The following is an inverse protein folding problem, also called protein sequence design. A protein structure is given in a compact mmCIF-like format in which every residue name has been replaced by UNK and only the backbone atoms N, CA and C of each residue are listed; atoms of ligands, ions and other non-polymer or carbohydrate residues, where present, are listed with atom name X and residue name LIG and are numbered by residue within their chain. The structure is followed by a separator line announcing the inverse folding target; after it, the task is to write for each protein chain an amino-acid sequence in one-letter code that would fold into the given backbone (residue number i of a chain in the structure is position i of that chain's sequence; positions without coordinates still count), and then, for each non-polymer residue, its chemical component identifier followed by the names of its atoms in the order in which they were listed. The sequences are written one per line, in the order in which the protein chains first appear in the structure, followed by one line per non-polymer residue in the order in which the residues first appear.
data_IF_081256796389
#
_entry.id   IF_081256796389
#
_cell.length_a   1.000
_cell.length_b   1.000
_cell.length_c   1.000
_cell.angle_alpha   90.00
_cell.angle_beta   90.00
_cell.angle_gamma   90.00
#
_symmetry.space_group_name_H-M   'P 1'
#
loop_
_entity.id
_entity.type
_entity.pdbx_description
1 polymer ?
#
# COMPACT_ATOMS: atom_id res chain seq x y z
N UNK A 1 -48.73 -8.57 -10.45
CA UNK A 1 -47.13 -9.09 -9.86
C UNK A 1 -46.42 -10.48 -10.96
N UNK A 2 -46.84 -10.30 -12.32
CA UNK A 2 -46.20 -10.65 -12.67
C UNK A 2 -44.80 -10.14 -14.55
N UNK A 3 -44.70 -9.19 -14.21
CA UNK A 3 -43.44 -8.67 -14.71
C UNK A 3 -41.91 -8.77 -13.93
N UNK A 4 -42.41 -9.29 -12.67
CA UNK A 4 -40.48 -9.88 -11.96
C UNK A 4 -40.38 -10.95 -12.33
N UNK A 5 -41.03 -11.58 -12.42
CA UNK A 5 -40.47 -13.01 -13.31
C UNK A 5 -40.03 -13.28 -14.27
N UNK A 6 -40.26 -12.52 -15.41
CA UNK A 6 -39.45 -12.71 -16.21
C UNK A 6 -37.98 -12.20 -16.33
N UNK A 7 -37.81 -11.39 -15.39
CA UNK A 7 -36.31 -10.54 -15.43
C UNK A 7 -35.25 -11.76 -15.01
N UNK A 8 -35.48 -12.40 -14.23
CA UNK A 8 -34.69 -13.67 -13.66
C UNK A 8 -34.21 -14.76 -14.59
N UNK A 9 -35.35 -15.14 -15.30
CA UNK A 9 -35.31 -16.50 -16.52
C UNK A 9 -33.86 -15.97 -17.48
N UNK A 10 -34.10 -15.04 -17.64
CA UNK A 10 -32.68 -14.49 -18.97
C UNK A 10 -31.67 -14.72 -18.83
N UNK A 11 -31.24 -14.26 -17.42
CA UNK A 11 -29.43 -14.22 -17.38
C UNK A 11 -28.88 -16.41 -16.82
N UNK A 12 -30.21 -17.03 -16.26
CA UNK A 12 -30.04 -18.32 -16.22
C UNK A 12 -29.93 -19.22 -17.59
N UNK A 13 -30.51 -18.93 -18.35
CA UNK A 13 -30.79 -19.55 -20.25
C UNK A 13 -28.98 -19.48 -20.72
N UNK A 14 -28.33 -18.18 -20.24
CA UNK A 14 -27.11 -17.70 -20.90
C UNK A 14 -26.06 -18.24 -20.21
N UNK A 15 -26.43 -18.66 -19.05
CA UNK A 15 -25.16 -19.61 -18.54
C UNK A 15 -25.30 -20.56 -18.51
N UNK A 16 -26.40 -21.60 -18.77
CA UNK A 16 -26.06 -22.90 -19.00
C UNK A 16 -25.59 -22.99 -20.12
N UNK A 17 -25.47 -22.24 -21.19
CA UNK A 17 -25.19 -22.41 -22.71
C UNK A 17 -23.80 -22.27 -22.74
N UNK A 18 -22.84 -22.03 -21.70
CA UNK A 18 -21.31 -21.91 -21.42
C UNK A 18 -20.62 -23.20 -20.88
N UNK A 19 -21.56 -23.99 -20.38
CA UNK A 19 -20.70 -25.19 -19.96
C UNK A 19 -20.68 -26.50 -20.86
N UNK A 20 -21.18 -26.21 -22.39
CA UNK A 20 -20.76 -27.59 -23.25
C UNK A 20 -19.96 -27.63 -24.26
N UNK A 21 -18.87 -26.48 -23.84
CA UNK A 21 -17.98 -26.60 -24.67
C UNK A 21 -16.77 -27.61 -24.81
N UNK A 22 -16.41 -28.51 -23.41
CA UNK A 22 -15.73 -29.12 -23.50
C UNK A 22 -15.48 -30.85 -24.20
N UNK A 23 -15.55 -30.31 -25.61
CA UNK A 23 -15.33 -31.24 -26.14
C UNK A 23 -13.81 -32.23 -26.50
N UNK A 24 -13.95 -33.91 -25.90
CA UNK A 24 -12.82 -34.47 -25.95
C UNK A 24 -12.37 -34.33 -27.59
N UNK A 25 -11.36 -33.96 -27.33
CA UNK A 25 -10.58 -34.07 -28.64
C UNK A 25 -9.13 -35.29 -27.77
N UNK A 26 -9.25 -36.37 -28.67
CA UNK A 26 -8.03 -37.88 -28.40
C UNK A 26 -7.37 -37.35 -29.73
N UNK A 27 -5.89 -36.64 -29.31
CA UNK A 27 -5.07 -36.20 -29.65
C UNK A 27 -3.81 -37.74 -30.36
N UNK A 28 -3.18 -37.89 -31.22
CA UNK A 28 -2.37 -39.13 -30.97
C UNK A 28 -1.13 -39.14 -30.27
N UNK A 29 -0.75 -40.42 -29.64
CA UNK A 29 0.04 -40.49 -28.03
C UNK A 29 1.28 -40.16 -29.28
N UNK A 30 2.22 -38.93 -28.65
CA UNK A 30 3.53 -38.46 -29.05
C UNK A 30 4.91 -39.51 -28.75
N UNK A 31 5.63 -39.31 -29.62
CA UNK A 31 6.77 -40.44 -29.31
C UNK A 31 7.48 -39.79 -27.65
N UNK A 32 7.53 -40.32 -26.95
CA UNK A 32 8.40 -39.86 -25.43
C UNK A 32 9.79 -39.38 -26.21
N UNK A 33 9.88 -38.46 -26.66
CA UNK A 33 11.68 -37.94 -26.16
C UNK A 33 11.70 -37.72 -25.02
N UNK A 34 13.40 -38.30 -24.33
CA UNK A 34 12.96 -37.77 -23.04
C UNK A 34 13.17 -36.14 -22.73
N UNK A 35 12.59 -35.51 -22.09
CA UNK A 35 12.39 -34.82 -21.54
C UNK A 35 13.56 -33.97 -20.91
N UNK A 36 14.06 -32.67 -21.55
CA UNK A 36 15.35 -32.37 -20.58
C UNK A 36 14.58 -31.95 -19.19
N UNK A 37 15.42 -32.91 -18.16
CA UNK A 37 14.83 -31.92 -17.30
C UNK A 37 15.54 -30.40 -16.89
N UNK A 38 14.50 -29.91 -16.45
CA UNK A 38 14.88 -28.60 -16.18
C UNK A 38 15.63 -28.23 -15.28
N UNK A 39 16.98 -27.71 -15.59
CA UNK A 39 18.18 -26.81 -14.69
C UNK A 39 17.42 -26.31 -14.14
N UNK A 40 17.43 -26.78 -12.67
CA UNK A 40 17.02 -26.08 -11.25
C UNK A 40 17.63 -24.78 -11.28
N UNK A 41 17.28 -23.63 -12.00
CA UNK A 41 18.00 -21.91 -11.68
C UNK A 41 17.18 -22.23 -10.63
N UNK A 42 18.54 -21.81 -9.33
CA UNK A 42 17.84 -21.64 -8.02
C UNK A 42 17.27 -20.03 -8.09
N UNK A 43 15.94 -19.83 -8.10
CA UNK A 43 15.62 -18.40 -8.16
C UNK A 43 16.64 -17.66 -6.54
N UNK A 44 16.95 -16.62 -7.09
CA UNK A 44 17.71 -16.10 -6.33
C UNK A 44 16.89 -15.19 -4.69
N UNK A 45 17.20 -15.93 -3.85
CA UNK A 45 16.95 -15.11 -2.31
C UNK A 45 16.67 -13.61 -2.37
N UNK A 46 15.27 -13.42 -2.27
CA UNK A 46 14.43 -12.08 -2.35
C UNK A 46 15.34 -11.17 -0.45
N UNK A 47 15.50 -12.14 -0.18
CA UNK A 47 16.03 -11.40 1.77
C UNK A 47 17.07 -11.64 2.12
N UNK A 48 18.38 -12.37 0.56
CA UNK A 48 19.58 -12.13 0.42
C UNK A 48 19.92 -10.48 0.69
N UNK A 49 21.27 -10.00 1.31
CA UNK A 49 21.73 -8.41 1.55
C UNK A 49 21.91 -8.00 0.20
N UNK A 50 22.37 -8.86 -1.05
CA UNK A 50 22.60 -8.41 -1.77
C UNK A 50 21.66 -8.12 -2.94
N UNK A 51 19.87 -8.76 -2.51
CA UNK A 51 18.53 -8.40 -3.52
C UNK A 51 17.85 -7.50 -2.39
N UNK A 52 18.28 -7.14 -0.98
CA UNK A 52 17.24 -6.55 0.02
C UNK A 52 17.16 -5.30 -0.43
N UNK A 53 17.86 -4.79 -1.13
CA UNK A 53 17.94 -2.82 -1.41
C UNK A 53 17.09 -2.87 -2.69
N UNK A 54 16.74 -4.21 -3.43
CA UNK A 54 15.98 -3.79 -4.68
C UNK A 54 14.38 -3.57 -4.29
N UNK A 55 14.47 -4.77 -3.10
CA UNK A 55 12.95 -5.31 -2.47
C UNK A 55 12.51 -4.61 -1.88
N UNK A 56 12.90 -3.33 -1.19
CA UNK A 56 12.83 -2.15 -0.48
C UNK A 56 12.66 -1.12 -1.57
N UNK A 57 13.56 -1.00 -2.64
CA UNK A 57 12.84 0.07 -3.30
C UNK A 57 11.76 0.02 -4.06
N UNK A 58 11.33 -1.17 -4.51
CA UNK A 58 9.69 -2.10 -5.10
C UNK A 58 8.41 -1.24 -3.52
N UNK A 59 8.95 -1.17 -1.85
CA UNK A 59 8.08 -0.75 -1.02
C UNK A 59 8.06 0.65 -1.07
N UNK A 60 9.19 1.15 -1.43
CA UNK A 60 9.59 2.56 -0.72
C UNK A 60 9.21 3.40 -1.84
N UNK A 61 9.13 2.82 -3.32
CA UNK A 61 8.32 3.79 -3.85
C UNK A 61 6.86 4.07 -3.93
N UNK A 62 6.10 3.50 -2.72
CA UNK A 62 4.80 3.85 -3.14
C UNK A 62 4.86 4.89 -1.95
N UNK A 63 5.83 4.60 -1.20
CA UNK A 63 5.97 6.04 0.07
C UNK A 63 6.13 7.35 -0.42
N UNK A 64 6.88 6.92 -1.09
CA UNK A 64 7.33 8.31 -1.76
C UNK A 64 5.90 9.15 -2.43
N UNK A 65 5.46 7.84 -3.90
CA UNK A 65 4.31 8.59 -4.13
C UNK A 65 3.11 8.75 -3.49
N UNK A 66 3.05 8.14 -2.04
CA UNK A 66 1.69 8.52 -1.25
C UNK A 66 1.91 10.18 -0.36
N UNK A 67 3.55 10.33 -0.17
CA UNK A 67 3.63 11.26 0.17
C UNK A 67 4.03 12.82 -0.41
N UNK A 68 4.56 12.38 -1.68
CA UNK A 68 4.27 13.55 -2.71
C UNK A 68 2.38 13.88 -2.75
N UNK A 69 1.73 13.09 -3.01
CA UNK A 69 0.34 12.97 -3.17
C UNK A 69 -0.46 13.55 -1.89
N UNK A 70 0.19 13.09 -0.58
CA UNK A 70 -0.06 13.85 0.46
C UNK A 70 0.02 15.33 0.87
N UNK A 71 1.08 15.85 0.41
CA UNK A 71 1.59 16.92 0.01
C UNK A 71 0.98 17.84 -0.76
N UNK A 72 0.47 17.18 -1.84
CA UNK A 72 -0.17 18.04 -2.57
C UNK A 72 -1.96 18.34 -1.83
N UNK A 73 -2.54 17.44 -1.50
CA UNK A 73 -3.74 17.27 -0.83
C UNK A 73 -3.85 18.00 0.64
N UNK A 74 -2.49 18.32 0.77
CA UNK A 74 -3.12 19.30 1.68
C UNK A 74 -2.85 20.67 1.45
N UNK A 75 -2.66 21.10 0.37
CA UNK A 75 -2.42 22.38 -0.20
C UNK A 75 -3.96 22.44 -0.94
N UNK A 76 -4.56 21.66 -1.30
CA UNK A 76 -6.24 21.75 -2.24
C UNK A 76 -7.29 22.26 -1.01
N UNK A 77 -8.24 23.00 -1.52
CA UNK A 77 -9.40 23.47 -0.60
C UNK A 77 -10.15 22.09 -0.58
N UNK A 78 -10.85 22.26 1.12
CA UNK A 78 -11.47 20.84 1.74
C UNK A 78 -12.71 20.65 0.50
N UNK A 79 -13.32 21.17 -0.34
CA UNK A 79 -14.31 21.19 -1.62
C UNK A 79 -13.58 19.92 -2.93
N UNK A 80 -12.23 19.96 -2.95
CA UNK A 80 -11.20 19.46 -3.70
C UNK A 80 -10.85 17.99 -3.08
N UNK A 81 -10.89 17.92 -2.08
CA UNK A 81 -10.06 17.27 -1.19
C UNK A 81 -10.58 15.39 -1.64
N UNK A 82 -11.38 15.54 -1.88
CA UNK A 82 -11.96 14.34 -2.60
C UNK A 82 -11.61 13.42 -3.25
N UNK A 83 -11.07 14.31 -4.56
CA UNK A 83 -10.29 13.99 -5.61
C UNK A 83 -9.13 13.36 -5.27
N UNK A 84 -8.34 14.32 -4.53
CA UNK A 84 -7.21 13.52 -4.00
C UNK A 84 -7.09 12.74 -2.84
N UNK A 85 -7.81 12.65 -2.37
CA UNK A 85 -7.99 10.97 -1.08
C UNK A 85 -8.39 10.17 -1.97
N UNK A 86 -9.27 10.07 -3.24
CA UNK A 86 -9.65 8.97 -4.12
C UNK A 86 -8.10 8.41 -4.87
N UNK A 87 -7.06 9.26 -5.08
CA UNK A 87 -5.65 9.23 -5.40
C UNK A 87 -5.18 8.56 -4.67
N UNK A 88 -4.71 8.94 -3.65
CA UNK A 88 -4.42 8.59 -2.34
C UNK A 88 -4.76 7.09 -1.97
N UNK A 89 -5.61 6.36 -1.79
CA UNK A 89 -6.15 5.53 -1.73
C UNK A 89 -6.84 4.40 -2.88
N UNK A 90 -6.02 4.99 -4.38
CA UNK A 90 -5.41 4.24 -5.25
C UNK A 90 -4.04 3.88 -5.05
N UNK A 91 -3.43 4.49 -4.56
CA UNK A 91 -1.81 4.38 -4.30
C UNK A 91 -1.82 3.48 -2.94
N UNK A 92 -2.38 3.25 -2.23
CA UNK A 92 -2.52 2.66 -0.82
C UNK A 92 -2.89 1.16 -1.48
N UNK A 93 -3.83 0.87 -1.83
CA UNK A 93 -4.22 -0.11 -2.65
C UNK A 93 -3.10 -0.99 -3.71
N UNK A 94 -2.68 0.01 -4.77
CA UNK A 94 -1.61 -0.69 -5.42
C UNK A 94 -0.38 -1.15 -3.94
N UNK A 95 -0.07 -0.50 -3.50
CA UNK A 95 0.99 -0.55 -2.24
C UNK A 95 0.34 -1.75 -1.79
N UNK A 96 -0.68 -1.94 -1.09
CA UNK A 96 -1.24 -3.15 -0.66
C UNK A 96 -0.98 -4.45 -1.55
N UNK A 97 -1.25 -4.67 -2.36
CA UNK A 97 -1.26 -5.52 -3.55
C UNK A 97 0.20 -5.72 -4.13
N UNK A 98 1.35 -5.36 -3.94
CA UNK A 98 2.86 -5.03 -4.39
C UNK A 98 3.28 -6.26 -3.39
N UNK A 99 3.65 -7.35 -4.75
CA UNK A 99 4.27 -9.15 -3.54
C UNK A 99 5.55 -8.30 -2.53
N UNK A 100 5.99 -8.86 -1.92
CA UNK A 100 6.32 -8.48 -0.25
C UNK A 100 7.09 -9.87 0.44
N UNK A 101 8.43 -9.87 -0.03
CA UNK A 101 9.44 -11.06 0.66
C UNK A 101 8.93 -11.12 1.65
N UNK A 102 9.35 -12.46 2.56
CA UNK A 102 8.78 -12.66 4.13
C UNK A 102 9.53 -11.51 5.46
N UNK A 103 11.08 -10.82 5.01
CA UNK A 103 11.52 -10.35 5.59
C UNK A 103 11.76 -8.93 5.33
N UNK A 104 10.44 -8.38 4.77
CA UNK A 104 10.07 -7.02 4.27
C UNK A 104 8.69 -6.78 4.84
N UNK A 105 7.88 -8.06 5.65
CA UNK A 105 6.64 -8.03 6.22
C UNK A 105 6.69 -6.72 7.16
N UNK A 106 7.18 -6.41 7.91
CA UNK A 106 7.43 -5.16 9.18
C UNK A 106 7.27 -4.16 8.10
N UNK A 107 8.19 -3.68 7.57
CA UNK A 107 8.46 -2.54 7.00
C UNK A 107 7.02 -1.95 6.04
N UNK A 108 6.57 -3.07 4.98
CA UNK A 108 5.17 -3.03 4.40
C UNK A 108 4.09 -2.33 5.56
N UNK A 109 3.93 -3.80 6.56
CA UNK A 109 3.09 -3.29 7.73
C UNK A 109 3.20 -1.78 8.48
N UNK A 110 3.95 -1.46 8.36
CA UNK A 110 4.38 0.12 8.78
C UNK A 110 3.98 1.07 7.32
N UNK A 111 4.17 0.84 6.63
CA UNK A 111 4.02 1.84 5.46
C UNK A 111 2.45 1.43 5.27
N UNK A 112 2.14 0.31 4.77
CA UNK A 112 -0.10 1.02 5.08
C UNK A 112 -0.77 1.46 6.08
N UNK A 113 -0.35 1.21 7.57
CA UNK A 113 -0.91 1.63 8.89
C UNK A 113 -0.55 2.92 8.27
N UNK A 114 0.26 4.17 7.81
CA UNK A 114 1.06 5.21 7.87
C UNK A 114 -0.51 6.03 6.62
N UNK A 115 -0.27 5.09 5.78
CA UNK A 115 -1.60 5.55 4.64
C UNK A 115 -2.42 5.03 4.97
N UNK A 116 -3.25 4.17 5.89
CA UNK A 116 -4.24 4.36 5.75
C UNK A 116 -4.57 5.27 7.28
N UNK A 117 -3.68 5.93 8.16
CA UNK A 117 -4.16 6.89 9.20
C UNK A 117 -3.66 8.39 8.27
N UNK A 118 -3.15 8.77 7.47
CA UNK A 118 -3.36 10.23 6.62
C UNK A 118 -4.51 10.10 5.81
N UNK A 119 -4.96 9.27 5.29
CA UNK A 119 -6.19 9.13 4.16
C UNK A 119 -7.37 9.23 5.66
N UNK A 120 -7.44 8.85 6.50
CA UNK A 120 -8.31 9.06 7.64
C UNK A 120 -8.40 10.14 8.24
N UNK A 121 -7.27 10.87 8.51
CA UNK A 121 -6.74 12.46 8.94
C UNK A 121 -7.17 13.23 8.19
N UNK A 122 -7.38 12.94 6.48
CA UNK A 122 -7.94 14.38 5.21
C UNK A 122 -9.47 14.10 5.45
N UNK A 123 -9.90 12.41 5.16
CA UNK A 123 -11.35 12.59 5.33
C UNK A 123 -11.79 13.03 6.83
N UNK A 124 -11.66 12.74 8.05
CA UNK A 124 -11.76 13.65 9.37
C UNK A 124 -11.67 15.38 8.81
N UNK A 125 -10.96 15.93 7.79
CA UNK A 125 -10.47 16.90 8.15
C UNK A 125 -11.93 17.89 6.86
N UNK A 126 -12.30 16.79 6.11
CA UNK A 126 -13.31 17.37 5.45
C UNK A 126 -15.14 17.32 6.52
N UNK A 127 -14.75 16.86 7.54
CA UNK A 127 -16.02 16.36 8.40
C UNK A 127 -15.70 17.30 9.51
N UNK A 128 -14.36 17.74 10.00
CA UNK A 128 -14.33 19.43 10.11
C UNK A 128 -14.49 20.69 9.60
N UNK A 129 -14.20 20.62 8.32
CA UNK A 129 -14.95 22.13 7.68
C UNK A 129 -16.52 21.65 7.46
N UNK A 130 -17.02 20.81 7.21
CA UNK A 130 -18.17 20.65 7.53
C UNK A 130 -19.08 20.86 9.29
N UNK A 131 -18.32 20.76 10.12
CA UNK A 131 -18.89 20.51 11.24
C UNK A 131 -19.20 19.58 12.17
N UNK A 132 -18.45 18.54 11.78
CA UNK A 132 -18.75 17.32 12.13
C UNK A 132 -17.73 16.61 12.69
N UNK A 133 -16.77 17.25 13.16
CA UNK A 133 -15.56 16.52 13.39
C UNK A 133 -14.96 17.73 14.30
N UNK A 134 -14.20 17.31 15.41
CA UNK A 134 -13.51 18.46 16.49
C UNK A 134 -12.06 18.50 15.75
N UNK A 135 -11.48 19.49 16.20
CA UNK A 135 -9.81 19.81 16.09
C UNK A 135 -9.16 18.53 16.56
N UNK A 136 -9.17 18.28 17.88
CA UNK A 136 -8.58 17.07 18.42
C UNK A 136 -8.37 16.08 17.60
N UNK A 137 -9.70 15.34 17.08
CA UNK A 137 -9.78 14.56 16.16
C UNK A 137 -8.38 14.14 15.21
N UNK A 138 -8.21 15.73 14.27
CA UNK A 138 -7.16 16.06 13.73
C UNK A 138 -6.09 15.98 13.95
N UNK A 139 -5.90 16.73 15.07
CA UNK A 139 -4.63 16.72 15.34
C UNK A 139 -4.00 15.44 16.04
N UNK A 140 -4.55 14.34 16.55
CA UNK A 140 -4.63 13.45 16.70
C UNK A 140 -4.04 12.30 15.86
N UNK A 141 -5.09 12.48 14.24
CA UNK A 141 -4.67 11.61 13.46
C UNK A 141 -3.17 11.76 12.94
N UNK A 142 -2.84 13.06 12.61
CA UNK A 142 -1.43 14.60 12.51
C UNK A 142 -0.40 13.55 13.27
N UNK A 143 -0.51 13.27 14.76
CA UNK A 143 0.44 12.88 15.68
C UNK A 143 0.16 11.23 15.20
N UNK A 144 -0.73 10.50 15.07
CA UNK A 144 -0.64 8.68 14.81
C UNK A 144 -0.14 9.00 13.37
N UNK A 145 0.04 9.60 12.27
CA UNK A 145 0.52 9.28 10.86
C UNK A 145 1.59 9.59 11.11
N UNK A 146 2.20 10.31 12.38
CA UNK A 146 4.36 10.89 12.33
C UNK A 146 4.49 9.46 12.41
N UNK A 147 3.67 9.34 13.88
CA UNK A 147 4.30 8.29 14.90
C UNK A 147 4.52 6.72 14.02
N UNK A 148 3.89 6.91 12.89
CA UNK A 148 3.83 5.09 11.95
C UNK A 148 4.79 5.59 10.67
N UNK A 149 5.12 7.19 10.46
CA UNK A 149 5.66 7.18 9.73
C UNK A 149 7.23 6.66 9.99
N UNK A 150 7.35 7.11 11.30
CA UNK A 150 8.69 7.18 12.06
C UNK A 150 9.12 5.56 12.44
N UNK A 151 8.04 4.71 12.80
CA UNK A 151 8.28 3.19 12.63
C UNK A 151 8.85 3.07 11.33
N UNK A 152 8.20 3.23 10.13
CA UNK A 152 8.44 3.16 8.46
C UNK A 152 9.96 3.47 8.48
N UNK A 153 10.27 4.43 8.82
CA UNK A 153 11.23 4.79 8.45
C UNK A 153 12.62 3.98 9.47
N UNK A 154 12.48 4.03 10.83
CA UNK A 154 13.22 3.52 11.77
C UNK A 154 13.50 1.92 10.61
N UNK A 155 12.41 1.01 10.48
CA UNK A 155 12.25 -0.38 9.66
C UNK A 155 13.01 0.11 8.89
N UNK A 156 13.47 0.87 8.27
CA UNK A 156 13.41 0.63 6.71
C UNK A 156 15.23 1.13 6.86
N UNK A 157 15.72 1.83 7.99
CA UNK A 157 16.97 1.99 8.16
C UNK A 157 17.46 0.68 8.71
N UNK A 158 16.74 0.15 9.50
CA UNK A 158 17.47 -1.26 9.82
C UNK A 158 17.60 -2.27 9.05
N UNK A 159 16.44 -2.52 7.98
CA UNK A 159 16.76 -3.51 6.85
C UNK A 159 17.96 -3.30 6.03
N UNK A 160 18.14 -1.79 5.66
CA UNK A 160 19.21 -1.40 5.01
C UNK A 160 20.69 -1.54 5.63
N UNK A 161 20.82 -2.39 6.79
CA UNK A 161 21.76 -2.03 7.62
C UNK A 161 22.08 -0.96 8.00
N UNK A 162 21.45 0.32 7.87
CA UNK A 162 21.95 1.62 8.36
C UNK A 162 21.55 1.96 9.55
N UNK A 163 23.19 2.42 10.62
CA UNK A 163 22.62 2.62 11.52
C UNK A 163 22.14 3.80 11.74
N UNK A 164 20.62 4.31 12.95
CA UNK A 164 20.73 5.47 13.13
C UNK A 164 20.86 5.85 14.11
N UNK A 165 21.41 7.62 13.97
CA UNK A 165 22.42 8.28 14.90
C UNK A 165 21.14 8.74 15.59
N UNK A 166 21.12 8.52 17.19
CA UNK A 166 19.92 9.57 17.63
C UNK A 166 20.26 10.97 17.27
N UNK A 167 19.58 12.15 17.02
CA UNK A 167 19.98 13.35 16.68
C UNK A 167 20.11 14.00 18.46
N UNK A 168 21.18 14.24 18.80
CA UNK A 168 20.97 14.75 20.62
C UNK A 168 20.12 16.12 20.06
N UNK A 169 19.30 15.72 21.22
CA UNK A 169 18.56 17.66 21.21
C UNK A 169 19.66 18.94 21.34
N UNK A 170 19.28 19.59 20.83
CA UNK A 170 19.90 20.76 20.60
C UNK A 170 20.47 21.58 21.85
N UNK A 171 21.70 21.77 22.57
CA UNK A 171 22.14 22.32 23.21
C UNK A 171 20.85 23.76 23.87
N UNK A 172 20.34 23.66 25.28
CA UNK A 172 20.10 25.33 25.19
C UNK A 172 20.80 26.23 25.16
N UNK A 173 20.19 27.26 24.30
CA UNK A 173 21.27 28.45 24.65
C UNK A 173 21.57 28.75 25.64
N UNK A 174 22.52 28.89 26.50
CA UNK A 174 23.11 29.33 27.77
C UNK A 174 22.59 30.78 27.81
N UNK A 175 21.70 30.86 28.62
CA UNK A 175 21.14 32.67 28.96
C UNK A 175 22.46 33.30 29.56
N UNK A 176 23.03 34.41 28.58
CA UNK A 176 23.82 35.39 28.84
C UNK A 176 22.97 36.28 30.31
N UNK A 177 23.78 36.40 31.66
CA UNK A 177 22.82 36.88 32.40
C UNK A 177 23.52 38.52 32.08
N UNK A 178 22.30 39.50 31.89
CA UNK A 178 22.46 40.98 31.52
C UNK A 178 23.22 41.32 32.69
N UNK A 179 23.76 42.41 32.35
CA UNK A 179 24.22 43.07 33.84
C UNK A 179 23.61 44.20 34.50
#
# INVERSE_FOLDING_TARGET
MKKQIRFVILPIIILTLLIAACGNNATPAPTVEPTPIPSLTSTPDPCAPENIEAEVQKIHKYMREFDDGSSLAASVPSDQLSDSIAELQRIRREAEDQPTPACLVTLKTYQISHMNIVIGTLINLIGYANGTVSKDVIDQGIALARQEHDKYTIELARVLGLTMVPVSPPSQPSQTPSP
#
